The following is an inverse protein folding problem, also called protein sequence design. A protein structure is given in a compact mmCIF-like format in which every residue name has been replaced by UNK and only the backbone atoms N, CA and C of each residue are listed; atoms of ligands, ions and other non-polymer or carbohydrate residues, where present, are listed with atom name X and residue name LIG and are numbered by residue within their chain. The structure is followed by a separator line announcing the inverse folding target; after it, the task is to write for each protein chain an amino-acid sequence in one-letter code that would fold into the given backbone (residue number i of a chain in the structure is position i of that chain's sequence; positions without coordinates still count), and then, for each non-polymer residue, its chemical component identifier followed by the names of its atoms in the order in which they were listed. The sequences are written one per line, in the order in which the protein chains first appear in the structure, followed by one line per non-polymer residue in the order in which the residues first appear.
data_IF_140219849024
#
_entry.id   IF_140219849024
#
_cell.length_a   1.000
_cell.length_b   1.000
_cell.length_c   1.000
_cell.angle_alpha   90.00
_cell.angle_beta   90.00
_cell.angle_gamma   90.00
#
_symmetry.space_group_name_H-M   'P 1'
#
loop_
_entity.id
_entity.type
_entity.pdbx_description
1 polymer ?
#
# COMPACT_ATOMS: atom_id res chain seq x y z
N UNK A 1 3.84 7.93 -5.32
CA UNK A 1 2.92 8.75 -4.94
C UNK A 1 3.31 10.26 -4.01
N UNK A 2 2.98 11.05 -4.57
CA UNK A 2 3.73 12.40 -4.06
C UNK A 2 2.47 12.93 -2.72
N UNK A 3 3.06 13.56 -1.70
CA UNK A 3 2.26 13.27 -0.58
C UNK A 3 2.32 15.13 -0.88
N UNK A 4 3.08 15.99 -1.56
CA UNK A 4 2.92 17.39 -1.06
C UNK A 4 4.11 18.07 -0.43
N UNK A 5 4.27 17.09 0.97
CA UNK A 5 5.24 18.11 1.61
C UNK A 5 5.79 16.37 2.97
N UNK A 6 6.32 16.58 3.69
CA UNK A 6 6.41 15.59 4.42
C UNK A 6 5.41 15.54 5.86
N UNK A 7 5.08 13.95 5.32
CA UNK A 7 3.79 13.85 6.44
C UNK A 7 4.03 12.54 7.13
N UNK A 8 3.84 12.69 8.35
CA UNK A 8 3.60 11.74 9.60
C UNK A 8 2.60 10.28 9.44
N UNK A 9 2.35 10.01 8.47
CA UNK A 9 1.45 8.94 7.98
C UNK A 9 1.82 7.80 9.24
N UNK A 10 0.53 7.39 9.58
CA UNK A 10 0.02 6.12 10.33
C UNK A 10 0.13 4.69 9.41
N UNK A 11 -1.15 4.72 8.70
CA UNK A 11 -1.78 3.92 8.10
C UNK A 11 -2.11 4.36 6.37
N UNK A 12 -1.68 3.56 5.81
CA UNK A 12 -2.20 3.20 4.59
C UNK A 12 -3.59 2.63 4.40
N UNK A 13 -4.61 2.62 3.58
CA UNK A 13 -5.88 1.90 3.19
C UNK A 13 -5.17 1.64 1.50
N UNK A 14 -5.37 0.59 1.40
CA UNK A 14 -5.18 -0.03 -0.25
C UNK A 14 -6.42 -0.94 -1.00
N UNK A 15 -7.17 -0.09 -1.70
CA UNK A 15 -8.04 -0.68 -2.33
C UNK A 15 -8.34 -1.58 -3.36
N UNK A 16 -8.36 -2.63 -3.75
CA UNK A 16 -9.00 -3.05 -5.32
C UNK A 16 -10.21 -2.81 -6.02
N UNK A 17 -10.31 -2.83 -7.05
CA UNK A 17 -11.52 -2.33 -7.84
C UNK A 17 -12.59 -3.38 -7.23
N UNK A 18 -14.20 -2.66 -6.60
CA UNK A 18 -14.86 -3.58 -6.20
C UNK A 18 -15.33 -5.32 -6.76
N UNK A 19 -16.26 -6.05 -6.14
CA UNK A 19 -16.08 -7.28 -6.14
C UNK A 19 -16.70 -7.81 -7.37
N UNK A 20 -17.57 -7.25 -8.12
CA UNK A 20 -18.53 -7.69 -9.04
C UNK A 20 -17.67 -8.07 -10.50
N UNK A 21 -16.18 -8.10 -10.24
CA UNK A 21 -15.01 -8.59 -11.46
C UNK A 21 -14.14 -8.95 -10.74
N UNK A 22 -13.81 -9.32 -9.41
CA UNK A 22 -12.88 -9.95 -9.02
C UNK A 22 -12.66 -11.06 -7.88
N UNK A 23 -12.01 -11.55 -8.02
CA UNK A 23 -12.15 -12.84 -6.70
C UNK A 23 -11.00 -12.65 -5.61
N UNK A 24 -10.84 -12.76 -4.53
CA UNK A 24 -9.94 -13.33 -3.76
C UNK A 24 -8.54 -13.65 -3.81
N UNK A 25 -7.66 -12.58 -3.51
CA UNK A 25 -6.13 -12.65 -3.95
C UNK A 25 -5.18 -12.37 -2.49
N UNK A 26 -4.01 -12.26 -2.62
CA UNK A 26 -2.67 -12.28 -1.81
C UNK A 26 -2.26 -11.21 -2.69
N UNK A 27 -1.62 -9.81 -2.36
CA UNK A 27 -0.04 -9.29 -2.97
C UNK A 27 0.81 -9.40 -1.64
N UNK A 28 1.91 -9.70 -2.28
CA UNK A 28 3.13 -9.51 -1.80
C UNK A 28 3.61 -7.78 -1.92
N UNK A 29 3.71 -7.38 -1.01
CA UNK A 29 4.54 -5.71 -1.26
C UNK A 29 5.17 -5.44 -0.13
N UNK A 30 6.27 -4.55 -0.18
CA UNK A 30 6.58 -3.37 1.02
C UNK A 30 6.43 -2.34 0.75
N UNK A 31 6.53 -1.50 1.95
CA UNK A 31 6.19 -0.19 1.43
C UNK A 31 7.85 0.80 1.50
N UNK A 32 7.69 1.46 0.93
CA UNK A 32 8.81 1.92 1.31
C UNK A 32 8.32 4.25 1.03
N UNK A 33 9.05 4.73 1.77
CA UNK A 33 9.36 5.54 2.17
C UNK A 33 10.72 6.54 1.20
N UNK A 34 10.16 7.79 1.08
CA UNK A 34 11.34 9.00 0.65
C UNK A 34 10.81 10.43 0.99
N UNK A 35 11.28 11.25 1.46
CA UNK A 35 11.46 12.59 1.50
C UNK A 35 11.62 13.66 0.45
N UNK A 36 12.59 13.06 -0.35
CA UNK A 36 13.65 13.66 -1.74
C UNK A 36 12.80 12.94 -3.20
N UNK A 37 12.36 12.26 -2.83
CA UNK A 37 11.70 10.68 -4.29
C UNK A 37 12.80 10.17 -5.32
N UNK A 38 14.21 10.39 -4.70
CA UNK A 38 15.07 9.90 -5.11
C UNK A 38 15.78 8.58 -4.28
N UNK A 39 15.91 8.84 -3.06
CA UNK A 39 16.60 8.02 -2.01
C UNK A 39 15.06 7.37 -1.36
N UNK A 40 14.96 5.85 -1.76
CA UNK A 40 14.13 5.23 -0.88
C UNK A 40 14.66 4.04 0.25
N UNK A 41 13.79 4.31 1.56
CA UNK A 41 14.19 3.35 2.14
C UNK A 41 12.63 2.53 2.60
N UNK A 42 12.95 1.54 3.09
CA UNK A 42 11.88 0.64 3.89
C UNK A 42 10.79 0.47 4.98
N UNK A 43 10.05 1.32 4.85
CA UNK A 43 9.53 1.78 6.00
C UNK A 43 8.39 0.31 6.50
N UNK A 44 7.59 -0.65 5.86
CA UNK A 44 7.11 -1.71 5.85
C UNK A 44 7.92 -2.65 5.61
N UNK A 45 8.25 -3.85 6.08
CA UNK A 45 8.92 -5.10 5.36
C UNK A 45 8.12 -5.52 4.58
N UNK A 46 8.17 -6.27 3.36
CA UNK A 46 7.43 -7.35 2.50
C UNK A 46 6.95 -8.25 3.19
N UNK A 47 5.44 -8.33 3.33
CA UNK A 47 4.72 -8.88 3.61
C UNK A 47 3.51 -9.09 2.30
N UNK A 48 2.42 -10.32 3.10
CA UNK A 48 1.27 -10.74 2.21
C UNK A 48 0.17 -10.32 2.90
N UNK A 49 -0.50 -9.89 1.98
CA UNK A 49 -1.92 -8.72 2.53
C UNK A 49 -3.31 -9.55 1.21
N UNK A 50 -4.03 -10.01 1.94
CA UNK A 50 -5.02 -10.68 1.30
C UNK A 50 -6.21 -9.55 1.13
N UNK A 51 -6.32 -9.58 0.13
CA UNK A 51 -7.64 -8.23 -0.70
C UNK A 51 -9.01 -9.61 -0.32
N UNK A 52 -10.11 -9.71 -0.19
CA UNK A 52 -11.30 -10.37 0.35
C UNK A 52 -12.32 -9.45 -0.67
N UNK A 53 -13.15 -9.87 -1.74
CA UNK A 53 -14.11 -8.94 -1.46
C UNK A 53 -15.43 -8.64 -0.64
N UNK A 54 -15.02 -10.00 -0.04
CA UNK A 54 -16.37 -10.16 1.40
C UNK A 54 -15.67 -9.36 2.18
N UNK A 55 -14.68 -8.24 2.57
CA UNK A 55 -14.04 -7.57 3.07
C UNK A 55 -14.33 -6.01 2.50
N UNK A 56 -14.61 -6.10 1.41
CA UNK A 56 -14.93 -4.83 0.34
C UNK A 56 -13.69 -4.69 -0.43
N UNK A 57 -12.62 -5.92 -0.76
CA UNK A 57 -11.28 -5.58 -1.27
C UNK A 57 -10.26 -4.51 -0.93
N UNK A 58 -10.11 -4.54 0.44
CA UNK A 58 -9.53 -3.30 1.63
C UNK A 58 -8.98 -3.68 2.10
N UNK A 59 -7.35 -3.53 2.13
CA UNK A 59 -6.58 -3.45 3.19
C UNK A 59 -5.76 -2.41 4.22
N UNK A 60 -5.66 -2.53 4.86
CA UNK A 60 -4.97 -1.63 6.01
C UNK A 60 -3.61 -1.93 6.20
N UNK A 61 -2.36 -1.08 6.07
CA UNK A 61 -1.00 -1.01 5.99
C UNK A 61 -0.75 -0.42 7.56
N UNK A 62 -0.34 -0.58 8.64
CA UNK A 62 0.11 -0.10 9.80
C UNK A 62 1.77 0.25 9.08
N UNK A 63 2.01 1.68 9.54
CA UNK A 63 3.23 2.09 9.22
C UNK A 63 3.98 2.48 10.97
N UNK A 64 5.14 2.75 11.04
CA UNK A 64 5.82 2.98 12.48
C UNK A 64 5.75 4.04 12.58
N UNK A 65 5.56 3.96 14.01
CA UNK A 65 5.43 5.36 14.30
C UNK A 65 6.58 6.51 14.64
N UNK A 66 7.38 6.30 14.26
CA UNK A 66 8.41 7.66 13.64
C UNK A 66 8.69 7.98 11.90
N UNK A 67 7.52 6.93 11.16
CA UNK A 67 7.37 7.27 9.78
C UNK A 67 7.32 8.60 9.83
N UNK A 68 8.59 9.74 8.92
CA UNK A 68 7.91 10.63 8.04
C UNK A 68 8.50 10.81 6.96
N UNK A 69 7.43 11.10 5.56
CA UNK A 69 7.90 10.93 4.35
C UNK A 69 6.95 12.22 3.77
N UNK A 70 7.48 12.08 2.38
CA UNK A 70 6.70 13.08 1.08
C UNK A 70 6.30 12.29 0.22
N UNK A 71 7.17 10.88 -0.40
CA UNK A 71 7.43 10.02 -1.27
C UNK A 71 7.07 8.54 -1.05
N UNK A 72 5.84 8.06 -1.00
CA UNK A 72 5.60 6.66 -0.88
C UNK A 72 5.50 5.90 -2.26
N UNK A 73 6.04 4.92 -2.23
CA UNK A 73 6.10 3.58 -2.86
C UNK A 73 5.54 2.45 -2.24
N UNK A 74 4.60 1.81 -3.14
CA UNK A 74 4.06 0.87 -2.95
C UNK A 74 5.43 -0.44 -4.07
N UNK A 75 5.59 -1.82 -3.37
CA UNK A 75 6.78 -2.39 -3.98
C UNK A 75 6.30 -3.68 -4.15
N UNK A 76 5.09 -3.89 -5.22
CA UNK A 76 4.51 -5.54 -5.65
C UNK A 76 5.72 -6.49 -6.10
N UNK A 77 5.28 -7.33 -5.13
CA UNK A 77 6.43 -8.65 -6.12
C UNK A 77 5.41 -9.79 -6.15
N UNK A 78 4.57 -9.88 -6.07
CA UNK A 78 3.83 -11.27 -6.25
C UNK A 78 2.09 -11.10 -5.90
N UNK A 79 1.39 -11.14 -7.09
CA UNK A 79 -0.11 -11.11 -6.78
C UNK A 79 -0.85 -12.53 -7.07
N UNK A 80 -1.73 -13.13 -6.49
CA UNK A 80 -2.58 -14.36 -6.35
C UNK A 80 -3.21 -14.22 -7.71
N UNK A 81 -3.64 -14.96 -8.83
CA UNK A 81 -4.55 -14.90 -9.49
C UNK A 81 -4.42 -13.92 -10.92
N UNK A 82 -3.36 -12.83 -11.12
CA UNK A 82 -3.08 -12.28 -12.14
C UNK A 82 -1.56 -11.87 -11.99
N UNK A 83 -1.31 -12.08 -12.80
CA UNK A 83 0.80 -11.42 -12.63
C UNK A 83 0.99 -9.99 -12.45
N UNK A 84 0.22 -8.85 -12.55
CA UNK A 84 0.26 -7.58 -12.08
C UNK A 84 -0.57 -7.17 -11.17
N UNK A 85 0.08 -6.15 -10.36
CA UNK A 85 -0.78 -5.46 -9.19
C UNK A 85 -1.26 -4.60 -9.86
N UNK A 86 -2.58 -4.36 -8.78
CA UNK A 86 -3.50 -3.15 -9.37
C UNK A 86 -3.81 -2.68 -8.26
N UNK A 87 -4.46 -1.17 -8.24
CA UNK A 87 -5.07 -0.95 -6.90
C UNK A 87 -6.27 0.15 -7.66
N UNK A 88 -7.58 0.59 -6.98
CA UNK A 88 -8.34 1.67 -7.83
C UNK A 88 -8.01 2.72 -6.37
N UNK A 89 -7.00 2.65 -5.21
CA UNK A 89 -7.30 3.72 -4.36
C UNK A 89 -6.10 3.16 -3.46
N UNK A 90 -5.10 4.12 -3.11
CA UNK A 90 -4.13 4.22 -1.98
C UNK A 90 -4.43 5.89 -1.69
N UNK A 91 -4.71 5.27 0.02
CA UNK A 91 -4.58 6.39 0.78
C UNK A 91 -3.96 6.40 2.08
N UNK A 92 -3.59 7.62 2.44
CA UNK A 92 -2.59 7.89 3.20
C UNK A 92 -2.98 8.63 4.64
N UNK A 93 -3.60 8.08 5.73
CA UNK A 93 -3.89 8.78 7.34
C UNK A 93 -2.93 8.63 8.08
N UNK A 94 -3.34 10.14 8.81
CA UNK A 94 -2.07 10.74 10.01
C UNK A 94 -2.31 9.69 11.02
N UNK A 95 -3.60 8.93 10.99
CA UNK A 95 -4.36 8.68 12.49
C UNK A 95 -4.87 7.27 11.64
#
# INVERSE_FOLDING_TARGET
MDLGSNQPARRLVLKLPPASVRQARTQTLSVLGSTDGSAYSTVVASKDYRFDPATGNTVTVTLPSGTNLRYLRLNVTANTGWSAAQFSEVEAYLS
#
